data_IF_004393424481
#
_entry.id   IF_004393424481
#
_cell.length_a   1.000
_cell.length_b   1.000
_cell.length_c   1.000
_cell.angle_alpha   90.00
_cell.angle_beta   90.00
_cell.angle_gamma   90.00
#
_symmetry.space_group_name_H-M   'P 1'
#
loop_
_entity.id
_entity.type
_entity.pdbx_description
1 polymer ?
#
# COMPACT_ATOMS: atom_id res chain seq x y z
N UNK A 1 24.93 -5.16 0.39
CA UNK A 1 23.77 -6.23 1.02
C UNK A 1 22.14 -5.57 1.12
N UNK A 2 22.36 -4.10 1.37
CA UNK A 2 21.07 -3.47 1.43
C UNK A 2 20.05 -3.34 0.64
N UNK A 3 20.32 -3.57 -0.94
CA UNK A 3 19.60 -3.64 -1.94
C UNK A 3 19.05 -4.39 -2.24
N UNK A 4 20.30 -5.78 -1.66
CA UNK A 4 19.58 -7.26 -1.94
C UNK A 4 18.14 -7.53 -0.86
N UNK A 5 18.47 -7.10 0.69
CA UNK A 5 17.23 -6.80 1.26
C UNK A 5 16.41 -5.97 1.33
N UNK A 6 16.48 -5.38 0.17
CA UNK A 6 14.99 -4.10 0.11
C UNK A 6 14.52 -4.69 -1.33
N UNK A 7 15.25 -5.64 -2.19
CA UNK A 7 14.92 -6.22 -3.21
C UNK A 7 13.88 -7.53 -2.71
N UNK A 8 14.51 -8.06 -1.63
CA UNK A 8 13.54 -9.27 -1.32
C UNK A 8 12.40 -8.85 -0.42
N UNK A 9 12.35 -7.45 0.47
CA UNK A 9 11.05 -7.08 1.00
C UNK A 9 9.98 -6.55 0.17
N UNK A 10 10.48 -6.04 -0.96
CA UNK A 10 9.99 -5.25 -2.15
C UNK A 10 9.31 -6.98 -2.57
N UNK A 11 9.78 -7.61 -2.98
CA UNK A 11 9.25 -9.06 -3.45
C UNK A 11 8.12 -9.38 -2.55
N UNK A 12 8.63 -9.70 -1.18
CA UNK A 12 7.82 -10.27 -0.18
C UNK A 12 6.44 -9.26 -0.25
N UNK A 13 6.86 -7.44 -0.29
CA UNK A 13 5.87 -6.56 -0.09
C UNK A 13 4.80 -6.96 -1.27
N UNK A 14 5.41 -7.43 -2.60
CA UNK A 14 4.29 -7.71 -4.01
C UNK A 14 3.73 -8.58 -3.61
N UNK A 15 3.85 -9.92 -2.79
CA UNK A 15 2.96 -11.30 -2.90
C UNK A 15 2.07 -11.00 -1.46
N UNK A 16 2.62 -10.17 -0.29
CA UNK A 16 1.69 -9.93 0.60
C UNK A 16 0.61 -8.93 -0.04
N UNK A 17 0.95 -7.75 -0.76
CA UNK A 17 0.05 -6.75 -1.05
C UNK A 17 -0.95 -7.38 -2.55
N UNK A 18 -0.31 -8.35 -2.95
CA UNK A 18 -1.23 -8.96 -4.04
C UNK A 18 -2.59 -10.20 -3.45
N UNK A 19 -1.68 -11.28 -2.17
CA UNK A 19 -2.79 -11.59 -1.52
C UNK A 19 -3.94 -10.51 -0.70
N UNK A 20 -3.52 -9.76 0.01
CA UNK A 20 -4.18 -9.01 0.51
C UNK A 20 -5.38 -8.25 0.08
N UNK A 21 -4.64 -7.60 -1.15
CA UNK A 21 -4.61 -6.45 -1.80
C UNK A 21 -5.18 -5.30 -1.62
N UNK A 22 -4.14 -4.92 -0.89
CA UNK A 22 -3.27 -3.37 -0.22
C UNK A 22 -2.21 -3.02 -1.17
N UNK A 23 -1.84 -3.73 -2.19
CA UNK A 23 -0.93 -2.96 -3.10
C UNK A 23 0.49 -2.94 -2.73
N UNK A 24 0.56 -3.79 -1.67
CA UNK A 24 2.37 -3.69 -0.89
C UNK A 24 2.79 -1.96 -0.47
N UNK A 25 2.18 -1.20 -0.30
CA UNK A 25 2.50 0.32 0.14
C UNK A 25 3.35 0.29 1.44
N UNK A 26 2.23 -0.78 2.03
CA UNK A 26 2.30 -0.80 3.82
C UNK A 26 3.78 -1.34 4.00
N UNK A 27 4.67 -2.01 3.10
CA UNK A 27 5.90 -2.26 3.36
C UNK A 27 6.73 -2.27 2.50
N UNK A 28 6.63 -1.56 1.59
CA UNK A 28 7.39 -0.86 0.07
C UNK A 28 8.02 1.12 1.60
N UNK A 29 7.03 1.28 1.94
CA UNK A 29 7.49 2.77 2.80
C UNK A 29 8.26 2.56 3.87
N UNK A 30 7.79 1.27 4.81
CA UNK A 30 9.15 0.90 5.68
C UNK A 30 10.57 0.54 5.18
N UNK A 31 10.85 -0.44 4.04
CA UNK A 31 11.32 -0.73 3.50
C UNK A 31 12.75 0.31 2.71
N UNK A 32 11.96 1.46 1.98
CA UNK A 32 12.54 2.18 1.51
C UNK A 32 13.32 3.28 2.21
N UNK A 33 12.64 3.75 3.42
CA UNK A 33 12.88 4.58 4.55
C UNK A 33 13.93 4.19 5.62
N UNK A 34 14.22 2.67 6.27
CA UNK A 34 14.45 1.76 6.68
C UNK A 34 16.28 1.32 6.36
N UNK A 35 15.80 1.12 5.27
CA UNK A 35 16.88 0.26 4.18
C UNK A 35 18.11 0.99 3.05
N UNK A 36 17.13 1.91 2.56
CA UNK A 36 17.57 3.60 1.61
C UNK A 36 17.78 4.42 2.22
N UNK A 37 17.25 4.84 3.32
CA UNK A 37 17.70 5.79 4.06
C UNK A 37 16.61 6.90 3.36
N UNK A 38 15.89 6.68 2.75
CA UNK A 38 14.78 7.78 2.17
C UNK A 38 14.00 8.34 3.66
N UNK A 39 13.87 10.08 2.58
CA UNK A 39 12.75 10.54 4.05
C UNK A 39 11.13 9.76 4.09
N UNK A 40 10.52 10.30 4.91
CA UNK A 40 9.33 9.39 4.71
C UNK A 40 8.15 10.17 3.37
N UNK A 41 8.66 11.02 3.02
CA UNK A 41 7.45 12.03 2.01
C UNK A 41 8.89 10.90 0.41
N UNK A 42 9.61 11.39 0.05
CA UNK A 42 10.26 10.27 -0.79
C UNK A 42 10.31 8.72 -0.94
N UNK A 43 9.92 8.02 0.15
CA UNK A 43 9.59 6.38 0.74
C UNK A 43 8.73 6.41 -0.17
N UNK A 44 7.37 7.40 0.36
CA UNK A 44 5.85 7.11 0.20
C UNK A 44 5.78 7.46 -1.32
N UNK A 45 6.50 8.35 -1.45
CA UNK A 45 6.64 9.02 -3.06
C UNK A 45 6.92 7.95 -4.15
N UNK A 46 8.27 7.37 -3.94
CA UNK A 46 8.51 5.79 -4.73
C UNK A 46 7.57 4.65 -4.61
N UNK A 47 7.30 4.34 -3.13
CA UNK A 47 6.07 3.04 -2.98
C UNK A 47 5.00 3.53 -4.33
N UNK A 48 4.47 4.86 -4.40
CA UNK A 48 3.49 4.94 -5.39
C UNK A 48 3.45 4.95 -6.65
N UNK A 49 5.18 4.63 -6.57
CA UNK A 49 5.48 4.44 -8.60
C UNK A 49 5.62 2.76 -8.37
N UNK A 50 5.78 2.26 -7.39
CA UNK A 50 5.90 0.83 -8.14
C UNK A 50 4.70 0.67 -7.88
N UNK A 51 3.90 0.84 -7.15
CA UNK A 51 2.31 0.56 -7.01
C UNK A 51 1.83 0.57 -8.34
N UNK A 52 1.78 1.25 -9.02
CA UNK A 52 1.27 1.41 -10.28
C UNK A 52 1.52 0.25 -11.05
N UNK A 53 2.66 -0.37 -11.29
CA UNK A 53 2.96 -1.27 -11.76
C UNK A 53 2.53 -2.59 -11.35
N UNK A 54 2.56 -2.90 -10.09
CA UNK A 54 1.47 -4.20 -9.32
C UNK A 54 0.53 -4.07 -9.65
N UNK A 55 -0.71 -2.26 -9.48
CA UNK A 55 -1.61 -2.26 -9.81
C UNK A 55 -2.41 -2.96 -10.98
N UNK A 56 -1.22 -2.38 -12.05
CA UNK A 56 -1.50 -2.77 -13.41
C UNK A 56 -1.88 -4.42 -14.00
N UNK A 57 -0.79 -4.66 -13.47
CA UNK A 57 -0.26 -6.24 -13.50
C UNK A 57 -1.57 -7.23 -12.82
N UNK A 58 -1.78 -6.41 -11.50
CA UNK A 58 -3.05 -7.21 -10.47
C UNK A 58 -4.14 -6.63 -11.42
N UNK A 59 -4.87 -5.85 -11.75
CA UNK A 59 -5.84 -5.37 -12.51
C UNK A 59 -6.13 -6.34 -14.04
N UNK A 60 -4.41 -6.22 -14.56
CA UNK A 60 -4.95 -7.30 -15.85
C UNK A 60 -5.06 -8.63 -15.04
N UNK A 61 -4.63 -9.61 -14.36
CA UNK A 61 -4.91 -10.78 -13.66
C UNK A 61 -6.52 -10.74 -13.72
N UNK A 62 -6.94 -9.79 -12.61
CA UNK A 62 -8.15 -10.09 -12.44
C UNK A 62 -9.38 -9.73 -12.89
N UNK A 63 -8.90 -9.33 -13.97
CA UNK A 63 -10.26 -8.90 -15.33
C UNK A 63 -9.79 -9.94 -16.01
N UNK A 64 -8.86 -10.73 -16.06
CA UNK A 64 -9.08 -12.20 -17.05
C UNK A 64 -9.69 -13.35 -15.88
N UNK A 65 -9.61 -13.13 -14.41
CA UNK A 65 -10.52 -14.01 -13.81
C UNK A 65 -12.16 -13.37 -13.71
N UNK A 66 -12.42 -12.37 -14.25
CA UNK A 66 -13.89 -11.82 -14.60
C UNK A 66 -13.97 -11.32 -13.37
N UNK A 67 -13.22 -10.98 -11.99
CA UNK A 67 -13.38 -9.98 -10.40
C UNK A 67 -13.25 -8.95 -10.79
N UNK A 68 -13.06 -7.79 -12.12
CA UNK A 68 -13.14 -6.68 -12.01
C UNK A 68 -14.08 -5.77 -12.56
N UNK A 69 -14.72 -4.94 -11.69
CA UNK A 69 -16.14 -4.39 -12.55
C UNK A 69 -15.21 -2.95 -12.61
N UNK A 70 -15.32 -3.00 -14.11
CA UNK A 70 -14.60 -1.89 -14.61
C UNK A 70 -15.41 0.08 -14.32
N UNK A 71 -16.52 -0.11 -14.25
CA UNK A 71 -17.36 0.41 -14.21
C UNK A 71 -17.28 1.45 -12.76
N UNK A 72 -17.46 0.72 -12.15
CA UNK A 72 -16.89 1.03 -10.77
C UNK A 72 -15.83 1.50 -10.18
N UNK A 73 -14.72 1.27 -11.00
CA UNK A 73 -13.15 1.54 -10.61
C UNK A 73 -13.24 2.79 -11.79
N UNK A 74 -13.41 3.08 -12.97
CA UNK A 74 -13.53 3.91 -13.65
C UNK A 74 -13.84 5.11 -13.03
N UNK A 75 -15.35 5.28 -12.43
CA UNK A 75 -16.18 5.64 -11.56
C UNK A 75 -15.46 6.29 -10.56
N UNK A 76 -15.18 5.61 -9.66
CA UNK A 76 -13.82 5.96 -8.45
C UNK A 76 -12.84 6.24 -8.95
N UNK A 77 -12.03 5.86 -9.29
CA UNK A 77 -11.36 6.44 -10.49
C UNK A 77 -10.64 7.78 -10.78
N UNK A 78 -11.75 8.07 -11.42
CA UNK A 78 -11.76 9.53 -11.85
C UNK A 78 -11.66 10.59 -11.02
N UNK A 79 -12.44 10.29 -9.91
CA UNK A 79 -12.48 11.55 -8.36
C UNK A 79 -11.36 10.85 -7.30
N UNK A 80 -10.37 9.77 -7.67
CA UNK A 80 -9.73 9.37 -6.64
C UNK A 80 -8.25 10.65 -6.65
N UNK A 81 -7.94 11.45 -8.26
CA UNK A 81 -7.02 12.33 -8.25
C UNK A 81 -7.74 13.50 -7.46
N UNK A 82 -8.53 13.89 -7.30
CA UNK A 82 -8.95 15.10 -6.69
C UNK A 82 -8.53 15.58 -4.74
N UNK A 83 -8.60 13.81 -4.49
CA UNK A 83 -8.04 13.36 -3.20
C UNK A 83 -6.71 13.55 -2.70
N UNK A 84 -5.77 12.76 -3.90
CA UNK A 84 -4.19 12.63 -4.06
C UNK A 84 -3.79 14.13 -3.87
N UNK A 85 -4.65 14.81 -4.92
CA UNK A 85 -4.21 16.30 -5.00
C UNK A 85 -3.69 17.08 -3.49
N UNK A 86 -4.84 17.07 -3.12
CA UNK A 86 -5.33 17.89 -1.39
C UNK A 86 -4.15 16.84 -0.33
N UNK A 87 -4.10 15.15 -0.71
CA UNK A 87 -3.66 14.99 0.40
C UNK A 87 -1.87 15.12 0.48
N UNK A 88 -1.78 15.22 -0.92
CA UNK A 88 -0.06 16.13 -1.54
C UNK A 88 0.11 17.25 -0.86
N UNK A 89 -0.85 18.25 -1.09
CA UNK A 89 -0.50 19.46 -1.02
C UNK A 89 -0.40 19.57 1.00
N UNK A 90 -0.96 18.82 1.37
CA UNK A 90 -1.17 19.22 3.05
C UNK A 90 -0.03 17.86 3.48
N UNK A 91 0.50 16.71 3.04
CA UNK A 91 1.34 16.25 3.27
C UNK A 91 2.93 17.23 2.84
N UNK A 92 3.16 17.91 2.17
CA UNK A 92 4.71 18.74 2.17
C UNK A 92 4.28 19.83 3.11
N UNK A 93 3.46 20.12 3.53
CA UNK A 93 3.41 20.98 4.79
C UNK A 93 3.24 20.71 6.36
N UNK A 94 3.06 19.29 6.30
CA UNK A 94 2.96 18.45 7.53
C UNK A 94 4.53 18.18 7.87
N UNK A 95 4.85 18.19 9.35
CA UNK A 95 6.18 17.94 9.36
C UNK A 95 6.36 16.39 9.95
N UNK A 96 7.86 16.18 8.73
CA UNK A 96 7.95 14.72 8.39
C UNK A 96 7.52 13.75 9.87
N UNK A 97 8.06 14.36 10.55
CA UNK A 97 7.65 13.63 11.86
C UNK A 97 6.36 12.97 12.87
N UNK A 98 5.25 14.29 12.20
CA UNK A 98 3.89 13.78 11.99
C UNK A 98 3.46 12.29 10.82
N UNK A 99 4.08 12.79 10.10
CA UNK A 99 3.46 11.82 8.83
C UNK A 99 4.19 10.32 9.53
N UNK A 100 5.32 10.24 9.73
CA UNK A 100 5.54 8.66 10.75
C UNK A 100 5.09 8.01 11.16
N UNK A 101 4.47 9.39 12.18
CA UNK A 101 3.98 8.69 13.19
C UNK A 101 1.97 8.73 12.90
N UNK A 102 1.32 9.14 12.01
CA UNK A 102 0.21 8.93 10.87
C UNK A 102 0.05 7.82 10.61
N UNK A 103 1.37 7.50 9.98
CA UNK A 103 1.86 6.00 9.14
C UNK A 103 1.79 5.14 9.84
N UNK A 104 2.67 5.15 11.11
CA UNK A 104 2.80 4.21 11.88
C UNK A 104 1.23 3.48 12.71
N UNK A 105 0.35 4.86 12.87
CA UNK A 105 -0.37 4.53 13.77
C UNK A 105 -1.28 4.11 12.88
N UNK A 106 -1.42 4.37 11.77
CA UNK A 106 -2.53 3.44 10.52
C UNK A 106 -2.43 2.10 10.35
N UNK A 107 -0.81 2.06 10.15
CA UNK A 107 -0.38 0.93 9.99
C UNK A 107 -0.57 0.17 11.23
N UNK A 108 -0.53 0.27 12.36
CA UNK A 108 -0.69 -0.20 13.57
C UNK A 108 -2.90 -0.62 13.83
N UNK A 109 -3.23 0.51 13.42
CA UNK A 109 -4.48 0.16 13.08
C UNK A 109 -5.29 -0.79 12.35
N UNK A 110 -4.73 -1.01 11.37
CA UNK A 110 -5.29 -2.06 10.41
C UNK A 110 -4.66 -3.43 10.90
N UNK A 111 -3.48 -3.44 11.56
CA UNK A 111 -2.81 -4.59 11.83
C UNK A 111 -3.50 -5.17 13.01
N UNK A 112 -3.65 -4.43 13.59
CA UNK A 112 -4.85 -4.95 14.86
C UNK A 112 -6.44 -5.42 14.28
N UNK A 113 -6.99 -4.48 13.29
CA UNK A 113 -8.40 -4.54 12.34
C UNK A 113 -8.10 -6.28 11.88
N UNK A 114 -7.06 -6.77 11.61
CA UNK A 114 -6.95 -7.76 10.68
C UNK A 114 -6.60 -9.01 11.58
N UNK A 115 -5.65 -8.72 12.66
CA UNK A 115 -5.62 -9.79 13.78
C UNK A 115 -6.88 -10.10 14.57
N UNK A 116 -7.60 -9.07 14.65
CA UNK A 116 -8.98 -9.00 15.47
C UNK A 116 -9.69 -10.30 14.69
N UNK A 117 -10.02 -9.99 12.92
CA UNK A 117 -10.51 -10.68 12.37
C UNK A 117 -10.10 -12.07 12.06
N UNK A 118 -8.64 -12.73 12.42
CA UNK A 118 -8.23 -13.69 12.05
C UNK A 118 -8.91 -14.51 13.44
N UNK A 119 -8.45 -13.82 14.71
CA UNK A 119 -9.17 -14.32 15.78
C UNK A 119 -10.41 -14.79 15.80
N UNK A 120 -11.43 -14.28 15.62
CA UNK A 120 -12.58 -13.87 15.27
C UNK A 120 -13.18 -14.74 14.37
N UNK A 121 -12.18 -15.11 13.23
CA UNK A 121 -12.85 -16.05 12.43
C UNK A 121 -12.44 -17.91 12.89
N UNK A 122 -13.70 -17.88 13.89
CA UNK A 122 -13.79 -19.29 14.22
C UNK A 122 -14.17 -20.35 12.67
N UNK A 123 -13.97 -21.39 12.81
CA UNK A 123 -14.26 -22.20 11.57
C UNK A 123 -15.52 -22.34 11.02
N UNK A 124 -15.74 -21.34 10.54
CA UNK A 124 -17.30 -21.37 9.84
C UNK A 124 -16.88 -20.91 8.32
N UNK A 125 -16.08 -21.62 7.47
CA UNK A 125 -16.43 -21.27 6.25
C UNK A 125 -16.26 -22.74 5.24
N UNK A 126 -17.81 -23.24 5.54
CA UNK A 126 -18.19 -24.15 4.21
C UNK A 126 -18.19 -23.30 3.18
#
# INVERSE_FOLDING_TARGET
MDELLALLLAAAGGLAGGLVGVGGGVLFVPALTLFLGLSQVEGESTSLLMIVIVALVGAYRQNAYGNLNLRDAAMIGVFSPLGVLVGVVVANEVPQRALELSFAALVLFIAYGLFRRALGAGPEAK
#
